data_IF_442947962036
#
_entry.id   IF_442947962036
#
_cell.length_a   1.000
_cell.length_b   1.000
_cell.length_c   1.000
_cell.angle_alpha   90.00
_cell.angle_beta   90.00
_cell.angle_gamma   90.00
#
_symmetry.space_group_name_H-M   'P 1'
#
loop_
_entity.id
_entity.type
_entity.pdbx_description
1 polymer ?
#
# COMPACT_ATOMS: atom_id res chain seq x y z
N UNK A 1 0.55 -12.54 -9.84
CA UNK A 1 1.36 -11.71 -9.23
C UNK A 1 1.08 -10.39 -9.13
N UNK A 2 1.32 -9.85 -7.93
CA UNK A 2 0.96 -9.14 -7.13
C UNK A 2 1.31 -7.47 -8.27
N UNK A 3 0.14 -6.51 -8.29
CA UNK A 3 0.06 -5.28 -8.96
C UNK A 3 0.81 -4.02 -8.04
N UNK A 4 1.18 -4.35 -6.52
CA UNK A 4 2.04 -3.83 -6.07
C UNK A 4 3.63 -3.64 -6.10
N UNK A 5 3.86 -4.88 -6.28
CA UNK A 5 5.21 -5.18 -6.57
C UNK A 5 5.77 -4.50 -7.97
N UNK A 6 4.95 -4.36 -9.11
CA UNK A 6 5.65 -3.71 -9.81
C UNK A 6 5.60 -2.45 -9.61
N UNK A 7 4.47 -1.75 -9.30
CA UNK A 7 4.83 -0.34 -9.01
C UNK A 7 5.91 0.06 -8.31
N UNK A 8 6.39 -0.33 -7.21
CA UNK A 8 7.52 -0.18 -6.27
C UNK A 8 8.91 -0.70 -7.29
N UNK A 9 8.79 -1.29 -8.07
CA UNK A 9 10.21 -0.97 -8.81
C UNK A 9 10.05 0.03 -9.86
N UNK A 10 9.33 0.25 -10.23
CA UNK A 10 9.13 1.56 -11.08
C UNK A 10 9.63 2.93 -10.38
N UNK A 11 9.35 2.96 -9.03
CA UNK A 11 9.45 4.33 -8.45
C UNK A 11 10.60 4.34 -7.75
N UNK A 12 11.58 4.44 -8.14
CA UNK A 12 12.86 4.36 -6.95
C UNK A 12 12.81 3.36 -5.93
N UNK A 13 12.44 2.66 -5.74
CA UNK A 13 12.28 1.59 -4.87
C UNK A 13 11.13 2.24 -3.07
N UNK A 14 10.99 2.97 -3.55
CA UNK A 14 9.88 3.61 -2.59
C UNK A 14 8.39 4.30 -3.28
N UNK A 15 7.45 3.57 -2.88
CA UNK A 15 6.20 4.14 -3.16
C UNK A 15 4.84 4.20 -2.20
N UNK A 16 4.12 5.22 -1.88
CA UNK A 16 3.29 6.27 -1.30
C UNK A 16 2.27 5.80 -2.26
N UNK A 17 1.21 5.01 -1.37
CA UNK A 17 -0.29 5.51 -1.78
C UNK A 17 -1.25 5.55 -0.98
N UNK A 18 -2.59 6.30 -1.05
CA UNK A 18 -3.38 6.32 -0.09
C UNK A 18 -4.96 5.53 -0.37
N UNK A 19 -5.19 4.87 0.54
CA UNK A 19 -6.16 4.09 0.28
C UNK A 19 -7.26 3.98 0.31
N UNK A 20 -7.94 5.65 -0.19
CA UNK A 20 -8.99 5.91 -0.77
C UNK A 20 -8.88 5.53 -2.73
N UNK A 21 -7.80 5.78 -3.18
CA UNK A 21 -7.48 5.55 -4.42
C UNK A 21 -6.98 4.18 -5.15
N UNK A 22 -6.44 3.58 -3.94
CA UNK A 22 -6.86 1.98 -4.25
C UNK A 22 -8.43 1.42 -4.21
N UNK A 23 -8.99 2.11 -3.39
CA UNK A 23 -10.27 1.95 -3.18
C UNK A 23 -11.62 2.48 -4.38
N UNK A 24 -11.00 3.31 -5.18
CA UNK A 24 -11.99 3.62 -5.98
C UNK A 24 -11.47 2.51 -7.09
N UNK A 25 -10.06 1.82 -7.90
CA UNK A 25 -9.44 1.09 -8.52
C UNK A 25 -10.28 -0.39 -8.46
N UNK A 26 -10.23 -1.23 -6.94
CA UNK A 26 -10.79 -2.81 -6.67
C UNK A 26 -12.69 -2.65 -6.19
N UNK A 27 -13.53 -1.12 -6.21
CA UNK A 27 -14.37 -0.86 -5.75
C UNK A 27 -14.41 -1.98 -4.39
N UNK A 28 -13.76 -1.06 -3.31
CA UNK A 28 -13.73 -1.49 -1.95
C UNK A 28 -13.59 -0.18 -0.95
N UNK A 29 -14.03 -0.16 0.19
CA UNK A 29 -13.85 1.00 0.98
C UNK A 29 -12.40 1.42 1.02
N UNK A 30 -11.90 2.55 1.90
CA UNK A 30 -10.33 2.79 2.31
C UNK A 30 -10.60 2.03 3.77
N UNK A 31 -11.61 1.68 3.91
CA UNK A 31 -11.02 1.38 5.38
C UNK A 31 -11.19 -0.25 5.06
N UNK A 32 -11.84 -0.86 4.66
CA UNK A 32 -11.15 -2.35 3.84
C UNK A 32 -9.33 -2.37 2.53
N UNK A 33 -9.62 -1.49 1.92
CA UNK A 33 -7.91 -1.48 2.16
C UNK A 33 -7.26 -1.25 3.19
N UNK A 34 -7.28 -0.25 4.02
CA UNK A 34 -6.73 -0.27 5.48
C UNK A 34 -6.49 -1.44 6.39
N UNK A 35 -7.53 -2.38 6.12
CA UNK A 35 -7.17 -3.63 7.11
C UNK A 35 -6.19 -5.13 5.85
N UNK A 36 -6.87 -5.22 4.53
CA UNK A 36 -5.97 -5.41 3.77
C UNK A 36 -4.20 -5.27 3.78
N UNK A 37 -4.45 -4.07 3.97
CA UNK A 37 -2.66 -3.69 3.96
C UNK A 37 -1.97 -3.95 5.44
N UNK A 38 -2.42 -4.02 6.67
CA UNK A 38 -1.97 -4.57 7.78
C UNK A 38 -1.83 -6.01 7.41
N UNK A 39 -2.64 -6.78 6.50
CA UNK A 39 -2.39 -8.01 6.53
C UNK A 39 -1.28 -8.17 5.38
N UNK A 40 -1.13 -7.37 4.61
CA UNK A 40 -0.02 -7.89 3.27
C UNK A 40 1.17 -7.35 4.14
N UNK A 41 1.15 -6.40 4.96
CA UNK A 41 2.60 -6.31 5.99
C UNK A 41 3.31 -7.33 6.89
N UNK A 42 2.05 -8.30 7.30
CA UNK A 42 2.69 -9.42 8.10
C UNK A 42 2.63 -10.89 7.10
N UNK A 43 2.61 -10.66 5.85
CA UNK A 43 1.78 -11.91 4.69
C UNK A 43 3.42 -11.62 3.83
N UNK A 44 3.89 -10.58 3.73
CA UNK A 44 4.83 -10.30 2.29
C UNK A 44 6.11 -9.89 2.61
N UNK A 45 6.94 -11.03 2.77
CA UNK A 45 8.47 -10.35 3.60
C UNK A 45 9.58 -10.05 2.91
N UNK A 46 9.13 -10.08 1.68
CA UNK A 46 10.15 -9.04 0.25
C UNK A 46 9.52 -7.63 0.02
N UNK A 47 8.28 -7.15 0.73
CA UNK A 47 8.20 -5.48 0.77
C UNK A 47 8.39 -5.34 2.72
N UNK A 48 8.60 -3.95 2.69
CA UNK A 48 8.50 -3.79 4.10
C UNK A 48 7.33 -2.33 3.52
N UNK A 49 6.06 -2.56 4.40
CA UNK A 49 4.90 -1.94 3.90
C UNK A 49 4.24 -1.17 5.63
N UNK A 50 4.51 0.33 5.70
CA UNK A 50 4.28 0.86 6.77
C UNK A 50 3.59 1.88 6.73
N UNK A 51 2.50 2.63 7.64
CA UNK A 51 1.77 3.23 7.54
C UNK A 51 2.45 5.18 7.82
N UNK A 52 1.78 5.66 6.95
CA UNK A 52 2.58 7.26 6.61
C UNK A 52 1.34 7.93 6.69
N UNK A 53 1.69 9.14 7.28
CA UNK A 53 0.35 9.97 7.72
C UNK A 53 0.98 11.62 7.75
N UNK A 54 0.38 12.42 6.53
CA UNK A 54 1.12 13.60 6.57
C UNK A 54 -0.59 14.65 6.33
N UNK A 55 -1.59 14.03 6.12
CA UNK A 55 -2.80 14.72 6.44
C UNK A 55 -3.88 13.30 6.81
N UNK A 56 -5.16 13.93 6.65
CA UNK A 56 -6.09 13.24 7.35
C UNK A 56 -6.59 12.01 6.67
N UNK A 57 -6.03 11.59 5.41
CA UNK A 57 -5.95 10.31 4.94
C UNK A 57 -4.97 9.00 5.00
N UNK A 58 -5.51 8.19 5.17
CA UNK A 58 -4.10 6.86 5.65
C UNK A 58 -3.41 6.65 4.45
N UNK A 59 -2.31 7.25 4.22
CA UNK A 59 -1.14 7.14 3.33
C UNK A 59 -0.66 5.52 3.54
N UNK A 60 0.19 4.98 2.33
CA UNK A 60 1.28 3.86 2.96
C UNK A 60 2.46 3.52 2.31
N UNK A 61 3.78 3.82 2.71
CA UNK A 61 4.95 3.58 2.42
C UNK A 61 5.09 1.98 1.94
N UNK A 62 5.28 1.65 1.10
CA UNK A 62 5.46 0.27 0.88
C UNK A 62 7.05 0.52 -0.47
N UNK A 63 8.12 -0.10 0.17
CA UNK A 63 9.62 0.09 -0.46
C UNK A 63 9.62 -1.81 -0.23
N UNK A 64 10.56 -2.35 -1.74
CA UNK A 64 11.33 -3.87 -1.71
C UNK A 64 12.03 -3.42 -0.61
N UNK A 65 12.20 -5.13 -0.09
CA UNK A 65 13.12 -5.18 1.11
C UNK A 65 14.49 -5.71 0.45
#
# INVERSE_FOLDING_TARGET
>A
MSHLRKKAADADGELYFKSKFIADDVDLSAKEIGALMVQLEGAVPDLTIERWSYTSATTWRVEPR
#
